data_IF_866167878048
#
_entry.id   IF_866167878048
#
_cell.length_a   1.000
_cell.length_b   1.000
_cell.length_c   1.000
_cell.angle_alpha   90.00
_cell.angle_beta   90.00
_cell.angle_gamma   90.00
#
_symmetry.space_group_name_H-M   'P 1'
#
loop_
_entity.id
_entity.type
_entity.pdbx_description
1 polymer ?
#
# COMPACT_ATOMS: atom_id res chain seq x y z
N UNK A 1 0.69 -15.41 0.38
CA UNK A 1 0.43 -15.84 -1.10
C UNK A 1 -1.18 -15.70 -0.96
N UNK A 2 -1.92 -15.10 -2.19
CA UNK A 2 -3.32 -15.77 -1.96
C UNK A 2 -3.42 -16.66 -2.83
N UNK A 3 -4.03 -17.32 -2.58
CA UNK A 3 -4.63 -18.83 -2.86
C UNK A 3 -5.02 -18.60 -4.09
N UNK A 4 -4.96 -19.61 -5.38
CA UNK A 4 -5.47 -19.24 -6.79
C UNK A 4 -7.02 -20.15 -6.94
N UNK A 5 -7.44 -20.94 -6.01
CA UNK A 5 -8.08 -21.79 -5.93
C UNK A 5 -9.17 -21.65 -4.47
N UNK A 6 -10.20 -22.36 -4.60
CA UNK A 6 -10.75 -22.23 -3.26
C UNK A 6 -10.63 -21.13 -1.82
N UNK A 7 -10.90 -19.71 -2.48
CA UNK A 7 -10.32 -18.56 -1.80
C UNK A 7 -11.61 -18.23 -0.74
N UNK A 8 -12.75 -18.56 -1.27
CA UNK A 8 -14.08 -18.55 -0.05
C UNK A 8 -13.53 -19.40 1.49
N UNK A 9 -12.95 -21.38 0.78
CA UNK A 9 -13.13 -21.76 1.75
C UNK A 9 -11.15 -21.20 2.83
N UNK A 10 -10.44 -20.61 2.58
CA UNK A 10 -9.35 -19.79 2.25
C UNK A 10 -10.25 -18.54 3.78
N UNK A 11 -10.53 -17.88 3.21
CA UNK A 11 -10.95 -16.61 4.05
C UNK A 11 -11.88 -17.45 5.29
N UNK A 12 -12.87 -18.47 5.25
CA UNK A 12 -13.61 -18.93 5.95
C UNK A 12 -12.79 -19.25 7.26
N UNK A 13 -11.60 -20.27 6.74
CA UNK A 13 -10.44 -20.57 7.52
C UNK A 13 -9.45 -19.63 8.36
N UNK A 14 -9.01 -19.03 7.64
CA UNK A 14 -8.75 -17.69 8.13
C UNK A 14 -9.44 -16.85 9.36
N UNK A 15 -10.74 -16.93 9.12
CA UNK A 15 -12.05 -15.82 9.94
C UNK A 15 -12.12 -16.98 11.54
N UNK A 16 -12.00 -18.46 11.17
CA UNK A 16 -12.65 -19.33 12.12
C UNK A 16 -10.90 -18.99 12.89
N UNK A 17 -9.76 -19.58 12.29
CA UNK A 17 -8.48 -18.92 13.03
C UNK A 17 -8.96 -17.49 14.35
N UNK A 18 -9.33 -16.65 13.81
CA UNK A 18 -9.37 -15.53 14.62
C UNK A 18 -10.28 -15.75 15.65
N UNK A 19 -11.52 -16.28 15.33
CA UNK A 19 -11.97 -16.14 16.16
C UNK A 19 -12.06 -17.08 17.17
N UNK A 20 -11.04 -18.74 16.65
CA UNK A 20 -10.51 -19.16 17.95
C UNK A 20 -9.14 -19.26 18.92
N UNK A 21 -8.60 -17.85 18.44
CA UNK A 21 -7.65 -16.82 19.03
C UNK A 21 -8.03 -16.44 19.60
N UNK A 22 -9.34 -16.11 19.95
CA UNK A 22 -9.78 -14.87 20.40
C UNK A 22 -9.14 -13.07 19.40
N UNK A 23 -9.49 -12.96 18.48
CA UNK A 23 -8.87 -11.64 18.01
C UNK A 23 -9.94 -10.94 18.18
N UNK A 24 -9.75 -9.89 18.68
CA UNK A 24 -10.73 -8.47 18.92
C UNK A 24 -11.12 -8.00 17.35
N UNK A 25 -9.31 -7.76 17.11
CA UNK A 25 -9.26 -6.97 15.56
C UNK A 25 -8.57 -7.75 14.59
N UNK A 26 -8.67 -7.78 13.33
CA UNK A 26 -7.94 -7.68 11.85
C UNK A 26 -7.20 -6.73 11.21
N UNK A 27 -6.01 -6.78 11.36
CA UNK A 27 -5.15 -5.83 10.76
C UNK A 27 -4.83 -6.16 9.37
N UNK A 28 -5.08 -5.57 8.14
CA UNK A 28 -4.60 -5.59 6.96
C UNK A 28 -3.35 -4.59 6.80
N UNK A 29 -2.36 -5.02 6.50
CA UNK A 29 -1.32 -3.68 6.14
C UNK A 29 -0.47 -4.46 4.80
N UNK A 30 -0.35 -3.34 3.82
CA UNK A 30 0.49 -3.48 3.16
C UNK A 30 0.94 -2.56 2.29
N UNK A 31 1.43 -2.70 1.10
CA UNK A 31 2.20 -1.36 0.24
C UNK A 31 1.35 -1.70 -1.55
N UNK A 32 1.12 -0.28 -2.34
CA UNK A 32 1.12 -0.94 -3.80
C UNK A 32 2.27 0.66 -4.05
N UNK A 33 2.34 -0.25 -5.46
CA UNK A 33 2.94 1.12 -6.46
C UNK A 33 2.12 1.83 -7.23
N UNK A 34 2.66 2.89 -6.80
CA UNK A 34 1.68 4.08 -7.74
C UNK A 34 2.84 5.33 -7.73
N UNK A 35 1.90 6.14 -8.68
CA UNK A 35 2.37 7.48 -9.03
C UNK A 35 3.28 8.72 -8.38
N UNK A 36 4.26 8.11 -7.18
CA UNK A 36 4.31 9.00 -6.45
C UNK A 36 6.02 9.27 -6.39
N UNK A 37 6.35 10.35 -6.15
CA UNK A 37 7.61 10.84 -6.15
C UNK A 37 8.46 10.26 -4.73
N UNK A 38 9.58 9.85 -4.44
CA UNK A 38 10.32 9.61 -3.07
C UNK A 38 10.58 10.22 -2.71
N UNK A 39 10.67 12.04 -3.10
CA UNK A 39 10.82 12.88 -2.30
C UNK A 39 10.58 13.73 -1.67
N UNK A 40 9.17 13.28 -1.39
CA UNK A 40 7.61 13.35 -0.93
C UNK A 40 7.15 13.00 0.02
N UNK A 41 6.28 13.28 1.16
CA UNK A 41 5.67 12.22 1.91
C UNK A 41 4.87 11.17 1.42
N UNK A 42 5.20 10.29 1.11
CA UNK A 42 4.32 8.82 1.59
C UNK A 42 2.87 8.90 1.72
N UNK A 43 1.49 8.63 0.85
CA UNK A 43 0.66 8.84 1.30
C UNK A 43 0.28 7.26 1.85
N UNK A 44 -0.19 7.32 3.05
CA UNK A 44 -1.04 6.01 3.55
C UNK A 44 -2.57 6.19 3.66
N UNK A 45 -3.10 5.36 2.95
CA UNK A 45 -4.91 5.02 2.91
C UNK A 45 -5.17 3.91 3.78
N UNK A 46 -6.30 3.94 3.92
CA UNK A 46 -6.73 3.00 4.75
C UNK A 46 -8.57 3.19 5.19
N UNK A 47 -8.95 1.90 5.83
CA UNK A 47 -10.54 1.62 5.94
C UNK A 47 -10.36 0.96 6.81
N UNK A 48 -11.60 1.03 8.05
CA UNK A 48 -11.75 0.47 9.07
C UNK A 48 -13.44 0.35 9.06
N UNK A 49 -13.52 -1.02 10.26
CA UNK A 49 -15.00 -1.18 10.26
C UNK A 49 -15.92 -0.47 11.16
N UNK A 50 -14.78 0.43 12.19
CA UNK A 50 -15.52 1.06 13.38
C UNK A 50 -15.08 2.56 13.32
N UNK A 51 -16.35 3.51 13.62
CA UNK A 51 -16.28 5.00 13.59
C UNK A 51 -15.21 5.39 14.34
N UNK A 52 -14.66 4.85 15.33
CA UNK A 52 -13.70 5.17 16.41
C UNK A 52 -12.54 4.80 15.80
N UNK A 53 -11.82 4.06 15.12
CA UNK A 53 -10.77 3.50 14.49
C UNK A 53 -10.78 4.60 12.87
N UNK A 54 -11.66 4.83 12.49
CA UNK A 54 -11.69 5.81 11.15
C UNK A 54 -11.46 7.37 11.68
N UNK A 55 -11.69 7.50 13.02
CA UNK A 55 -11.52 8.74 13.61
C UNK A 55 -10.18 8.63 13.83
N UNK A 56 -9.54 7.74 14.78
CA UNK A 56 -8.34 7.70 14.66
C UNK A 56 -7.53 8.07 13.33
N UNK A 57 -7.60 6.98 12.55
CA UNK A 57 -7.27 7.41 11.38
C UNK A 57 -6.72 8.70 10.69
N UNK A 58 -7.63 9.09 10.68
CA UNK A 58 -8.06 10.77 10.24
C UNK A 58 -7.27 11.36 11.00
N UNK A 59 -7.65 11.41 12.16
CA UNK A 59 -6.46 11.83 13.16
C UNK A 59 -4.64 11.88 13.19
N UNK A 60 -4.28 10.12 12.79
CA UNK A 60 -3.45 9.80 12.08
C UNK A 60 -2.55 10.32 10.75
N UNK A 61 -3.39 11.33 10.20
CA UNK A 61 -3.07 11.31 9.17
C UNK A 61 -3.31 10.60 7.56
N UNK A 62 -3.87 9.00 8.28
CA UNK A 62 -4.31 8.09 7.07
C UNK A 62 -5.71 8.80 6.04
N UNK A 63 -5.47 8.64 4.91
CA UNK A 63 -6.41 9.16 4.01
C UNK A 63 -7.64 7.61 4.03
N UNK A 64 -8.76 8.27 3.90
CA UNK A 64 -9.76 7.33 4.05
C UNK A 64 -9.50 6.28 2.00
N UNK A 65 -9.46 5.32 2.23
CA UNK A 65 -9.55 4.71 0.67
C UNK A 65 -10.77 4.82 0.30
N UNK A 66 -10.62 5.06 -1.14
CA UNK A 66 -12.26 5.75 -1.68
C UNK A 66 -11.76 3.66 -3.06
N UNK A 67 -10.80 2.80 -2.71
CA UNK A 67 -10.86 1.99 -3.72
C UNK A 67 -12.18 0.94 -4.59
N UNK A 68 -12.67 1.24 -5.30
CA UNK A 68 -13.55 0.94 -6.12
C UNK A 68 -13.21 -0.52 -6.97
N UNK A 69 -12.10 -0.86 -6.69
CA UNK A 69 -11.53 -1.92 -7.46
C UNK A 69 -12.22 -3.08 -7.50
N UNK A 70 -12.21 -4.21 -8.13
CA UNK A 70 -12.72 -5.65 -8.06
C UNK A 70 -12.35 -6.20 -6.37
N UNK A 71 -13.56 -6.78 -5.91
CA UNK A 71 -13.59 -7.65 -5.16
C UNK A 71 -12.06 -8.71 -4.50
N UNK A 72 -11.28 -8.50 -3.63
CA UNK A 72 -9.77 -9.15 -3.62
C UNK A 72 -10.66 -10.21 -2.01
N UNK A 73 -9.51 -11.37 -2.19
CA UNK A 73 -10.17 -11.68 -0.93
C UNK A 73 -9.79 -11.39 0.44
N UNK A 74 -8.88 -9.94 0.04
CA UNK A 74 -8.64 -9.39 1.68
C UNK A 74 -9.93 -8.62 2.04
N UNK A 75 -10.57 -8.36 0.99
CA UNK A 75 -12.23 -7.30 1.34
C UNK A 75 -12.64 -8.13 1.84
N UNK A 76 -13.36 -9.99 0.66
CA UNK A 76 -13.82 -11.15 1.43
C UNK A 76 -13.60 -11.10 2.89
N UNK A 77 -12.40 -11.39 3.65
CA UNK A 77 -11.62 -11.56 4.94
C UNK A 77 -12.34 -10.28 5.81
N UNK A 78 -12.41 -9.35 5.21
CA UNK A 78 -12.24 -8.23 6.14
C UNK A 78 -13.64 -7.99 6.29
N UNK A 79 -15.03 -8.20 5.47
CA UNK A 79 -16.36 -8.27 5.84
C UNK A 79 -16.85 -9.62 6.33
N UNK A 80 -15.99 -10.91 6.15
CA UNK A 80 -16.37 -12.14 7.05
C UNK A 80 -15.68 -11.84 8.52
N UNK A 81 -15.09 -11.23 8.63
CA UNK A 81 -14.34 -10.62 9.99
C UNK A 81 -15.35 -9.92 11.00
N UNK A 82 -15.79 -9.07 10.00
CA UNK A 82 -17.28 -7.93 10.11
C UNK A 82 -17.98 -8.88 11.12
N UNK A 83 -18.44 -9.58 10.16
CA UNK A 83 -19.72 -10.42 10.19
C UNK A 83 -19.88 -11.62 11.33
N UNK A 84 -18.25 -11.86 12.42
CA UNK A 84 -18.00 -12.25 13.12
C UNK A 84 -18.25 -11.03 14.53
N UNK A 85 -18.25 -9.96 14.48
CA UNK A 85 -18.00 -9.04 15.21
C UNK A 85 -16.23 -8.79 15.60
N UNK A 86 -15.21 -9.04 15.09
CA UNK A 86 -13.52 -8.81 14.67
C UNK A 86 -13.96 -7.62 14.18
N UNK A 87 -13.42 -6.46 14.72
CA UNK A 87 -13.19 -5.15 13.93
C UNK A 87 -11.82 -5.18 13.14
N UNK A 88 -12.37 -4.90 12.05
CA UNK A 88 -11.14 -4.97 10.96
C UNK A 88 -10.47 -3.32 10.43
N UNK A 89 -9.62 -3.33 9.97
CA UNK A 89 -8.82 -1.88 9.71
C UNK A 89 -7.95 -2.43 9.03
N UNK A 90 -7.25 -1.66 7.96
CA UNK A 90 -6.70 -1.86 6.61
C UNK A 90 -5.73 -0.32 6.79
N UNK A 91 -4.55 -0.67 6.38
CA UNK A 91 -3.83 0.23 6.05
C UNK A 91 -2.57 0.05 4.76
N UNK A 92 -2.33 1.03 3.70
CA UNK A 92 -2.53 0.73 2.79
C UNK A 92 -0.77 2.02 2.35
N UNK A 93 0.32 1.78 2.20
CA UNK A 93 0.90 2.90 1.71
C UNK A 93 1.57 2.95 0.68
N UNK A 94 1.18 4.23 -0.07
CA UNK A 94 1.53 3.72 -2.08
C UNK A 94 3.30 4.57 -2.08
N UNK A 95 3.77 3.75 -2.49
CA UNK A 95 5.27 3.18 -2.71
C UNK A 95 6.08 3.89 -4.16
N UNK A 96 6.92 4.56 -4.41
CA UNK A 96 7.24 4.87 -5.84
C UNK A 96 7.62 3.70 -6.82
N UNK A 97 6.27 3.62 -7.85
CA UNK A 97 6.68 2.65 -8.93
C UNK A 97 8.05 2.43 -9.90
N UNK A 98 9.01 3.72 -9.88
CA UNK A 98 10.08 3.56 -10.65
C UNK A 98 11.11 3.37 -10.11
N UNK A 99 10.97 3.07 -8.46
CA UNK A 99 12.13 2.53 -7.60
C UNK A 99 12.26 1.32 -7.94
N UNK A 100 11.22 0.41 -8.06
CA UNK A 100 11.37 -1.08 -8.22
C UNK A 100 12.69 -1.75 -6.73
N UNK A 101 12.44 -1.54 -5.81
CA UNK A 101 12.72 -1.87 -4.47
C UNK A 101 12.24 -3.25 -4.36
N UNK A 102 13.24 -4.18 -3.91
CA UNK A 102 12.35 -5.11 -3.04
C UNK A 102 12.18 -4.39 -2.17
N UNK A 103 12.04 -4.21 -1.03
CA UNK A 103 11.54 -4.00 -0.08
C UNK A 103 11.97 -2.38 -0.21
N UNK A 104 10.90 -1.32 0.11
CA UNK A 104 11.23 -0.11 0.71
C UNK A 104 10.70 -0.03 2.12
N UNK A 105 11.86 0.32 2.50
CA UNK A 105 12.32 1.21 3.74
C UNK A 105 11.05 2.06 4.41
N UNK A 106 10.95 3.27 3.35
CA UNK A 106 10.50 4.64 3.68
C UNK A 106 8.98 3.57 3.69
N UNK A 107 8.68 3.41 2.87
CA UNK A 107 6.93 3.05 2.59
C UNK A 107 6.69 2.51 4.00
N UNK A 108 7.94 1.16 4.47
CA UNK A 108 7.36 0.40 5.61
C UNK A 108 7.42 1.31 7.05
N UNK A 109 8.48 2.31 6.66
CA UNK A 109 7.92 3.20 8.08
C UNK A 109 6.93 4.09 8.22
N UNK A 110 6.61 4.59 7.08
CA UNK A 110 5.35 5.03 7.09
C UNK A 110 4.28 4.50 7.44
N UNK A 111 4.27 3.60 7.07
CA UNK A 111 3.26 2.34 7.58
C UNK A 111 3.05 2.35 9.02
N UNK A 112 4.02 1.61 9.76
CA UNK A 112 4.55 1.61 10.73
C UNK A 112 3.80 2.48 12.02
N UNK A 113 4.35 4.37 11.31
CA UNK A 113 4.15 4.87 12.06
C UNK A 113 2.59 5.19 12.00
N UNK A 114 2.02 4.93 10.83
CA UNK A 114 0.36 5.09 10.72
C UNK A 114 -0.14 4.18 11.81
N UNK A 115 0.59 3.15 11.62
CA UNK A 115 -0.40 2.24 12.96
C UNK A 115 0.01 2.31 14.28
N UNK A 116 1.08 2.66 14.45
CA UNK A 116 1.19 3.67 15.77
C UNK A 116 0.33 4.34 16.51
N UNK A 117 0.22 5.20 15.52
CA UNK A 117 -0.86 6.61 15.91
C UNK A 117 -2.20 5.66 15.73
N UNK A 118 -2.76 5.19 14.92
CA UNK A 118 -3.92 4.41 14.93
C UNK A 118 -4.24 3.44 15.72
N UNK A 119 -3.63 2.93 16.48
CA UNK A 119 -3.39 1.56 17.64
C UNK A 119 -2.89 2.22 18.69
N UNK A 120 -2.30 3.69 18.91
CA UNK A 120 -1.96 3.87 20.39
C UNK A 120 -0.91 2.83 20.30
N UNK A 121 0.28 2.75 19.68
CA UNK A 121 1.01 1.63 20.32
C UNK A 121 2.59 2.15 20.48
N UNK A 122 3.85 1.93 20.63
CA UNK A 122 4.90 1.86 20.25
C UNK A 122 6.20 0.86 19.75
N UNK A 123 6.49 1.51 18.62
CA UNK A 123 7.27 0.51 17.93
C UNK A 123 8.44 1.22 17.70
N UNK A 124 9.78 0.38 18.21
CA UNK A 124 11.43 0.35 17.48
C UNK A 124 11.27 0.51 16.70
N UNK A 125 10.98 1.90 15.77
CA UNK A 125 11.28 2.59 14.08
C UNK A 125 12.50 3.32 13.84
N UNK A 126 13.52 3.16 14.94
CA UNK A 126 15.11 4.29 14.96
C UNK A 126 15.52 3.43 13.39
N UNK A 127 15.75 2.15 13.48
CA UNK A 127 16.99 1.30 12.86
C UNK A 127 16.15 1.23 11.51
N UNK A 128 14.59 1.18 11.12
CA UNK A 128 14.11 1.51 9.78
C UNK A 128 14.46 2.88 9.69
N UNK A 129 14.26 3.70 10.18
CA UNK A 129 14.50 4.87 9.35
C UNK A 129 16.25 5.36 9.13
N UNK A 130 17.00 4.40 9.39
CA UNK A 130 18.13 5.05 9.26
C UNK A 130 18.24 4.22 7.90
N UNK A 131 18.22 2.66 7.70
CA UNK A 131 18.40 2.11 6.58
C UNK A 131 16.92 2.68 5.54
N UNK A 132 15.86 3.39 6.04
CA UNK A 132 14.70 4.16 4.84
C UNK A 132 15.55 5.51 4.43
N UNK A 133 16.29 6.39 5.12
CA UNK A 133 17.19 7.27 4.70
C UNK A 133 18.03 7.10 3.73
N UNK A 134 19.04 5.99 4.17
CA UNK A 134 20.12 5.54 3.12
C UNK A 134 20.06 5.18 1.37
N UNK A 135 18.36 4.19 2.37
CA UNK A 135 17.63 3.99 0.54
C UNK A 135 17.65 4.74 -0.55
N UNK A 136 16.75 6.01 0.10
CA UNK A 136 16.45 7.00 -0.69
C UNK A 136 17.46 8.30 -0.94
N UNK A 137 18.37 8.22 -0.02
CA UNK A 137 19.60 9.20 -0.40
C UNK A 137 20.58 8.16 -1.92
N UNK A 138 20.31 6.73 -2.04
CA UNK A 138 20.67 5.99 -2.88
C UNK A 138 20.01 6.23 -4.29
N UNK A 139 18.50 6.12 -4.25
CA UNK A 139 17.61 6.63 -4.88
C UNK A 139 17.70 8.17 -5.67
N UNK A 140 18.06 9.14 -4.63
CA UNK A 140 18.19 10.15 -5.19
C UNK A 140 19.60 10.37 -6.24
N UNK A 141 20.09 9.74 -5.85
CA UNK A 141 21.44 9.34 -6.76
C UNK A 141 21.13 8.65 -8.11
N UNK A 142 20.49 7.86 -8.12
CA UNK A 142 20.18 7.20 -9.65
C UNK A 142 19.24 8.17 -10.26
N UNK A 143 18.51 8.42 -9.96
CA UNK A 143 17.65 9.63 -10.21
C UNK A 143 18.46 11.11 -11.04
N UNK A 144 19.13 11.33 -9.92
CA UNK A 144 20.43 12.59 -10.42
C UNK A 144 21.10 12.26 -12.17
N UNK A 145 21.25 10.51 -12.13
CA UNK A 145 22.43 10.15 -13.01
C UNK A 145 21.28 10.02 -14.34
N UNK A 146 20.50 10.46 -14.07
CA UNK A 146 19.39 9.58 -15.53
C UNK A 146 18.42 10.87 -16.08
N UNK A 147 18.58 11.22 -16.77
CA UNK A 147 17.78 12.34 -17.18
C UNK A 147 16.38 12.08 -17.37
N UNK A 148 16.32 10.74 -18.07
CA UNK A 148 14.62 10.47 -18.35
C UNK A 148 14.29 10.51 -16.68
N UNK A 149 14.68 9.83 -15.75
CA UNK A 149 14.17 9.34 -14.69
C UNK A 149 13.88 10.41 -13.92
N UNK A 150 14.72 11.53 -13.63
CA UNK A 150 14.83 12.99 -12.96
C UNK A 150 13.27 13.55 -13.74
N UNK A 151 13.43 13.83 -15.25
CA UNK A 151 11.85 14.62 -15.69
C UNK A 151 10.89 13.68 -15.00
N UNK A 152 10.17 12.43 -15.09
CA UNK A 152 9.45 12.18 -14.60
C UNK A 152 9.27 12.49 -13.03
N UNK A 153 10.45 12.14 -12.29
CA UNK A 153 10.14 12.12 -10.92
C UNK A 153 9.63 14.35 -10.69
N UNK A 154 10.37 15.39 -11.63
CA UNK A 154 9.56 16.38 -11.43
C UNK A 154 8.16 16.51 -12.19
N UNK A 155 7.56 15.27 -13.11
CA UNK A 155 6.22 15.67 -12.99
C UNK A 155 5.35 14.51 -12.30
N UNK A 156 6.16 13.97 -11.36
CA UNK A 156 4.96 13.34 -10.36
C UNK A 156 5.13 14.58 -8.82
N UNK A 157 6.56 14.87 -9.03
CA UNK A 157 6.56 16.34 -8.03
C UNK A 157 5.11 17.23 -8.16
N UNK A 158 5.38 17.67 -9.59
CA UNK A 158 4.15 18.67 -9.81
C UNK A 158 2.84 18.24 -9.20
N UNK A 159 2.46 16.92 -9.76
CA UNK A 159 1.10 16.69 -9.96
C UNK A 159 0.96 16.33 -8.36
N UNK A 160 2.17 15.81 -7.29
CA UNK A 160 1.63 15.85 -6.06
C UNK A 160 1.43 17.00 -5.08
N UNK A 161 2.41 18.27 -5.24
CA UNK A 161 1.97 19.51 -5.05
C UNK A 161 0.87 20.16 -5.36
N UNK A 162 0.36 19.78 -6.79
CA UNK A 162 -1.03 20.48 -7.27
C UNK A 162 -1.98 19.62 -6.60
N UNK A 163 -2.10 18.11 -6.28
CA UNK A 163 -3.41 17.89 -5.60
C UNK A 163 -2.93 18.05 -3.97
N UNK A 164 -1.68 18.61 -3.33
CA UNK A 164 -1.83 18.74 -1.93
C UNK A 164 -2.43 20.19 -1.94
N UNK A 165 -2.03 20.84 -2.91
CA UNK A 165 -3.08 22.42 -3.09
C UNK A 165 -4.18 22.92 -3.33
N UNK A 166 -4.64 21.62 -3.84
CA UNK A 166 -6.92 21.59 -4.10
C UNK A 166 -6.97 21.16 -2.61
N UNK A 167 -6.69 20.78 -1.61
CA UNK A 167 -6.95 20.65 -0.48
C UNK A 167 -8.59 19.45 -0.70
N UNK A 168 -8.79 18.81 -1.72
CA UNK A 168 -10.18 18.21 -2.13
C UNK A 168 -9.60 16.60 -2.62
N UNK A 169 -9.35 15.82 -1.67
CA UNK A 169 -9.19 14.38 -1.99
C UNK A 169 -9.01 14.34 -3.63
N UNK A 170 -7.94 14.11 -3.94
CA UNK A 170 -8.07 13.63 -5.52
C UNK A 170 -8.17 12.43 -5.98
N UNK A 171 -8.51 11.95 -7.56
CA UNK A 171 -8.67 11.33 -8.28
C UNK A 171 -7.11 10.70 -8.37
N UNK A 172 -6.14 9.85 -8.13
CA UNK A 172 -4.71 9.94 -8.47
C UNK A 172 -5.16 10.99 -10.35
N UNK A 173 -4.63 11.73 -10.52
CA UNK A 173 -5.03 11.75 -12.05
C UNK A 173 -4.45 10.95 -12.79
N UNK A 174 -5.21 10.56 -13.83
CA UNK A 174 -4.71 9.47 -15.13
C UNK A 174 -3.10 9.52 -15.10
N UNK A 175 -2.81 8.16 -15.23
CA UNK A 175 -1.54 8.13 -15.49
C UNK A 175 -0.76 9.05 -17.17
N UNK A 176 -0.07 9.27 -17.10
CA UNK A 176 0.48 9.67 -18.68
C UNK A 176 0.67 7.67 -19.28
N UNK A 177 0.42 8.06 -20.61
CA UNK A 177 0.44 6.23 -21.30
C UNK A 177 1.94 6.09 -21.68
N UNK A 178 3.21 6.57 -20.89
CA UNK A 178 4.22 6.06 -21.04
C UNK A 178 4.37 5.74 -19.35
N UNK A 179 3.51 6.23 -18.25
CA UNK A 179 3.69 5.48 -16.78
C UNK A 179 2.56 4.24 -16.58
N UNK A 180 1.54 4.47 -17.78
CA UNK A 180 0.96 3.17 -17.71
C UNK A 180 1.64 2.31 -18.68
N UNK A 181 2.57 2.49 -19.30
CA UNK A 181 3.39 1.33 -20.61
C UNK A 181 4.43 0.91 -19.47
N UNK A 182 5.05 1.58 -18.30
CA UNK A 182 6.26 1.67 -17.45
C UNK A 182 5.23 0.47 -16.71
N UNK A 183 4.08 0.93 -16.06
CA UNK A 183 3.28 -0.14 -14.92
C UNK A 183 2.98 -1.49 -15.89
N UNK A 184 2.61 -1.55 -17.05
CA UNK A 184 2.54 -2.86 -17.55
C UNK A 184 3.64 -3.46 -18.15
N UNK A 185 4.79 -2.77 -18.18
CA UNK A 185 5.90 -3.56 -18.57
C UNK A 185 6.79 -4.47 -17.01
N UNK A 186 6.23 -3.51 -15.82
CA UNK A 186 6.35 -4.00 -14.49
C UNK A 186 5.81 -5.26 -14.07
N UNK A 187 4.53 -5.30 -14.44
CA UNK A 187 3.64 -6.27 -14.30
C UNK A 187 3.76 -7.62 -15.10
N UNK A 188 3.94 -7.42 -16.01
CA UNK A 188 4.87 -7.70 -17.31
C UNK A 188 6.04 -8.81 -16.88
N UNK A 189 6.80 -8.38 -16.16
CA UNK A 189 8.24 -8.59 -15.72
C UNK A 189 7.36 -9.61 -14.65
N UNK A 190 6.58 -9.62 -13.45
CA UNK A 190 6.56 -9.90 -12.60
C UNK A 190 5.48 -11.38 -12.42
N UNK A 191 4.79 -11.12 -13.60
CA UNK A 191 3.91 -12.57 -14.06
C UNK A 191 4.87 -13.43 -15.03
N UNK A 192 5.94 -13.51 -13.91
CA UNK A 192 6.52 -15.01 -14.83
C UNK A 192 6.47 -15.56 -15.66
N UNK A 193 6.77 -16.30 -16.33
CA UNK A 193 6.23 -17.42 -17.26
C UNK A 193 5.67 -18.29 -16.93
N UNK A 194 4.15 -18.32 -17.22
CA UNK A 194 3.47 -19.46 -17.10
C UNK A 194 4.01 -20.68 -16.86
N UNK A 195 3.32 -21.54 -15.70
CA UNK A 195 3.97 -22.71 -15.63
C UNK A 195 3.07 -23.59 -16.72
N UNK A 196 4.03 -24.47 -17.04
CA UNK A 196 3.77 -25.54 -18.56
C UNK A 196 2.27 -25.71 -18.02
N UNK A 197 1.40 -26.18 -18.71
CA UNK A 197 0.15 -26.39 -19.00
C UNK A 197 0.37 -28.26 -18.68
N UNK A 198 -0.49 -28.94 -17.87
CA UNK A 198 -0.15 -30.59 -17.70
C UNK A 198 -0.61 -30.72 -19.05
N UNK A 199 0.55 -31.45 -19.72
CA UNK A 199 -0.03 -32.53 -20.85
C UNK A 199 -1.28 -33.82 -21.10
N UNK A 200 -1.61 -33.86 -21.56
CA UNK A 200 -2.79 -34.66 -21.69
C UNK A 200 -2.49 -36.08 -21.13
#
# INVERSE_FOLDING_TARGET
LEPHSHGEDYVKSLVELMARVGAGRYCLIGSYYGPVPHTRPLVVTGSATEPALLERMRRAGVRESRYEGPTTILTLATEQARGRGIEALSLLVQVPAYAQLERDYRGLVELLQALERVLEVELPLQRLWQEAERQYASLDEQVRRDPRLRGWVEDLERAYDQEAASQGAPEPPPLSPELERLLEDIERRWEGPSPPEPGP
#
